data_IF_219762280892
#
_entry.id   IF_219762280892
#
_cell.length_a   1.000
_cell.length_b   1.000
_cell.length_c   1.000
_cell.angle_alpha   90.00
_cell.angle_beta   90.00
_cell.angle_gamma   90.00
#
_symmetry.space_group_name_H-M   'P 1'
#
loop_
_entity.id
_entity.type
_entity.pdbx_description
1 polymer ?
#
# COMPACT_ATOMS: atom_id res chain seq x y z
N UNK A 1 3.53 -12.60 13.39
CA UNK A 1 2.68 -12.46 12.22
C UNK A 1 2.52 -13.79 11.50
N UNK A 2 1.86 -14.19 11.48
CA UNK A 2 1.50 -15.44 10.51
C UNK A 2 1.36 -14.79 9.29
N UNK A 3 1.14 -15.49 7.95
CA UNK A 3 1.21 -14.94 7.03
C UNK A 3 0.69 -15.88 5.66
N UNK A 4 -0.78 -16.28 5.42
CA UNK A 4 -1.50 -16.78 4.69
C UNK A 4 -1.94 -16.30 3.40
N UNK A 5 -0.97 -16.69 2.14
CA UNK A 5 -1.29 -16.41 1.08
C UNK A 5 -2.88 -16.92 0.51
N UNK A 6 -4.05 -16.16 -0.02
CA UNK A 6 -5.35 -16.68 -0.16
C UNK A 6 -5.30 -16.92 -1.65
N UNK A 7 -5.79 -15.74 -2.61
CA UNK A 7 -5.41 -15.79 -3.94
C UNK A 7 -4.95 -14.46 -4.84
N UNK A 8 -4.42 -14.30 -6.04
CA UNK A 8 -4.24 -13.44 -6.93
C UNK A 8 -5.18 -13.40 -7.92
N UNK A 9 -6.16 -12.34 -8.43
CA UNK A 9 -7.07 -11.79 -8.87
C UNK A 9 -6.64 -10.89 -9.86
N UNK A 10 -7.15 -10.85 -10.88
CA UNK A 10 -7.10 -10.11 -12.09
C UNK A 10 -7.96 -8.73 -12.37
N UNK A 11 -9.66 -9.08 -11.45
CA UNK A 11 -10.55 -8.24 -11.49
C UNK A 11 -10.92 -8.09 -9.64
N UNK A 12 -12.04 -7.56 -9.67
CA UNK A 12 -12.99 -7.44 -8.66
C UNK A 12 -13.75 -8.54 -8.58
N UNK A 13 -14.73 -9.01 -9.87
CA UNK A 13 -15.34 -10.19 -10.30
C UNK A 13 -14.43 -11.74 -9.64
N UNK A 14 -13.21 -11.53 -9.51
CA UNK A 14 -12.72 -12.99 -9.38
C UNK A 14 -11.66 -12.66 -8.29
N UNK A 15 -12.19 -11.28 -7.16
CA UNK A 15 -11.40 -11.22 -5.81
C UNK A 15 -12.62 -11.67 -4.70
N UNK A 16 -12.00 -12.24 -3.64
CA UNK A 16 -12.24 -13.09 -2.61
C UNK A 16 -13.23 -12.34 -1.99
N UNK A 17 -14.44 -12.80 -1.11
CA UNK A 17 -15.67 -12.48 -0.64
C UNK A 17 -14.81 -11.36 0.65
N UNK A 18 -15.55 -10.39 1.08
CA UNK A 18 -15.06 -9.91 2.06
C UNK A 18 -15.05 -10.54 3.57
N UNK A 19 -14.39 -11.00 3.95
CA UNK A 19 -14.92 -11.53 5.15
C UNK A 19 -14.36 -10.62 6.33
N UNK A 20 -13.61 -10.23 6.90
CA UNK A 20 -12.88 -9.41 7.78
C UNK A 20 -12.28 -7.56 6.97
N UNK A 21 -11.83 -7.17 8.35
CA UNK A 21 -11.24 -6.03 7.52
C UNK A 21 -10.11 -6.25 6.76
N UNK A 22 -9.98 -5.24 6.15
CA UNK A 22 -9.25 -4.99 5.13
C UNK A 22 -8.23 -4.14 5.31
N UNK A 23 -6.83 -4.28 4.99
CA UNK A 23 -5.84 -2.76 4.49
C UNK A 23 -5.42 -2.94 2.97
N UNK A 24 -5.63 -1.70 2.63
CA UNK A 24 -5.02 -2.05 1.18
C UNK A 24 -3.76 -0.90 0.60
N UNK A 25 -2.63 -1.87 0.42
CA UNK A 25 -1.44 -1.17 -0.09
C UNK A 25 -1.32 -0.53 -1.35
N UNK A 26 -1.02 0.56 -1.64
CA UNK A 26 -1.38 0.97 -2.67
C UNK A 26 0.17 2.20 -2.99
N UNK A 27 1.09 2.02 -4.16
CA UNK A 27 2.16 2.63 -4.38
C UNK A 27 2.24 2.40 -5.78
N UNK A 28 3.38 3.74 -6.09
CA UNK A 28 3.32 3.85 -8.05
C UNK A 28 4.79 3.04 -8.31
N UNK A 29 4.73 2.54 -9.43
CA UNK A 29 5.79 1.38 -9.67
C UNK A 29 7.38 1.68 -9.43
N UNK A 30 7.81 0.93 -9.18
CA UNK A 30 9.21 0.42 -8.36
C UNK A 30 9.44 1.63 -7.11
N UNK A 31 8.17 1.99 -6.01
CA UNK A 31 7.94 2.63 -5.09
C UNK A 31 8.71 1.94 -3.58
N UNK A 32 8.67 0.60 -4.63
CA UNK A 32 9.78 -0.01 -3.08
C UNK A 32 8.38 -1.32 -2.47
N UNK A 33 7.07 -1.22 -3.17
CA UNK A 33 5.88 -2.14 -2.32
C UNK A 33 5.62 -3.39 -1.74
N UNK A 34 6.26 -4.43 -2.73
CA UNK A 34 7.15 -5.59 -2.11
C UNK A 34 7.99 -5.92 -1.52
N UNK A 35 8.79 -4.89 -1.46
CA UNK A 35 10.77 -4.84 -0.64
C UNK A 35 9.51 -4.55 1.01
N UNK A 36 8.66 -3.47 1.33
CA UNK A 36 7.65 -3.35 1.89
C UNK A 36 7.15 -4.55 2.56
N UNK A 37 6.33 -4.95 1.99
CA UNK A 37 5.28 -6.16 1.67
C UNK A 37 6.62 -7.24 2.72
N UNK A 38 7.56 -7.67 2.45
CA UNK A 38 8.56 -8.76 2.86
C UNK A 38 8.94 -8.10 3.81
N UNK A 39 9.12 -6.92 4.02
CA UNK A 39 10.00 -6.37 5.29
C UNK A 39 8.97 -6.14 6.65
N UNK A 40 7.69 -5.59 6.30
CA UNK A 40 6.79 -5.55 6.88
C UNK A 40 5.76 -7.18 7.72
N UNK A 41 5.98 -7.96 6.95
CA UNK A 41 5.33 -9.31 7.45
C UNK A 41 6.67 -10.08 8.03
N UNK A 42 8.23 -9.77 7.42
CA UNK A 42 9.57 -10.51 7.72
C UNK A 42 9.43 -12.17 6.80
N UNK A 43 8.91 -12.12 5.81
CA UNK A 43 8.42 -13.24 5.00
C UNK A 43 8.89 -13.08 4.08
N UNK A 44 9.53 -13.37 2.39
CA UNK A 44 9.68 -13.48 1.48
C UNK A 44 8.08 -13.75 0.68
N UNK A 45 7.26 -13.34 0.70
CA UNK A 45 5.76 -13.63 0.04
C UNK A 45 5.90 -13.08 -1.40
N UNK A 46 6.12 -11.83 -1.16
CA UNK A 46 5.97 -11.05 -2.72
C UNK A 46 6.98 -10.92 -3.57
N UNK A 47 6.90 -11.37 -4.62
CA UNK A 47 8.11 -12.04 -5.64
C UNK A 47 8.85 -10.26 -6.28
N UNK A 48 9.58 -10.01 -5.33
CA UNK A 48 10.33 -8.51 -5.86
C UNK A 48 10.74 -8.50 -7.33
N UNK A 49 10.08 -7.86 -8.49
CA UNK A 49 10.71 -7.78 -9.70
C UNK A 49 10.76 -6.44 -10.24
N UNK A 50 12.09 -6.58 -10.71
CA UNK A 50 12.98 -5.14 -11.56
C UNK A 50 12.28 -4.86 -12.29
N UNK A 51 11.50 -5.98 -12.92
CA UNK A 51 10.64 -5.61 -14.61
C UNK A 51 9.62 -4.73 -13.94
N UNK A 52 9.14 -3.68 -14.49
CA UNK A 52 7.87 -3.00 -14.12
C UNK A 52 6.78 -3.32 -15.23
N UNK A 53 5.78 -3.76 -14.69
CA UNK A 53 4.37 -4.45 -15.51
C UNK A 53 3.87 -6.09 -14.75
N UNK A 54 4.63 -6.85 -14.01
CA UNK A 54 4.83 -7.68 -13.79
C UNK A 54 3.16 -8.22 -12.70
N UNK A 55 3.06 -7.03 -12.21
CA UNK A 55 1.61 -7.18 -11.34
C UNK A 55 0.57 -6.57 -11.65
N UNK A 56 0.16 -6.91 -12.46
CA UNK A 56 -1.54 -6.77 -12.49
C UNK A 56 -2.22 -7.71 -12.03
N UNK A 57 -1.97 -7.84 -11.13
CA UNK A 57 -2.98 -8.59 -10.14
C UNK A 57 -2.94 -8.18 -8.55
N UNK A 58 -4.44 -8.34 -8.20
CA UNK A 58 -4.94 -7.55 -6.57
C UNK A 58 -4.57 -8.85 -6.11
N UNK A 59 -3.50 -9.12 -5.00
CA UNK A 59 -3.00 -9.84 -3.84
C UNK A 59 -3.31 -10.00 -2.49
N UNK A 60 -4.13 -11.24 -2.08
CA UNK A 60 -4.74 -10.76 -1.05
C UNK A 60 -3.88 -11.89 -0.15
N UNK A 61 -3.74 -11.88 0.88
CA UNK A 61 -2.89 -12.38 2.41
C UNK A 61 -3.81 -12.01 3.56
N UNK A 62 -3.73 -13.35 3.91
CA UNK A 62 -4.66 -13.23 5.44
C UNK A 62 -3.30 -13.19 6.68
N UNK A 63 -3.73 -12.13 7.53
CA UNK A 63 -2.65 -11.71 8.37
C UNK A 63 -3.10 -12.34 9.95
N UNK A 64 -2.30 -12.67 10.45
CA UNK A 64 -2.54 -13.21 12.03
C UNK A 64 -1.34 -12.13 13.00
N UNK A 65 -1.47 -11.80 13.69
CA UNK A 65 -0.81 -10.98 14.36
C UNK A 65 -0.96 -10.70 15.74
N UNK A 66 -0.88 -10.97 16.95
CA UNK A 66 -1.23 -11.68 18.01
C UNK A 66 -2.89 -11.85 17.85
N UNK A 67 -3.93 -11.24 18.51
CA UNK A 67 -5.07 -11.28 18.97
C UNK A 67 -5.95 -10.99 17.55
N UNK A 68 -5.38 -10.27 16.67
CA UNK A 68 -6.19 -9.83 15.39
C UNK A 68 -5.91 -10.45 14.42
N UNK A 69 -7.00 -10.33 13.18
CA UNK A 69 -6.46 -11.04 12.14
C UNK A 69 -7.26 -10.21 11.22
N UNK A 70 -6.65 -9.81 9.90
CA UNK A 70 -7.02 -8.99 8.63
C UNK A 70 -6.39 -9.66 7.48
N UNK A 71 -7.15 -8.76 6.09
CA UNK A 71 -6.42 -9.02 5.12
C UNK A 71 -5.78 -7.69 4.57
N UNK A 72 -4.35 -8.40 4.26
CA UNK A 72 -3.71 -7.30 3.45
C UNK A 72 -3.95 -7.60 1.98
N UNK A 73 -4.41 -6.42 1.21
CA UNK A 73 -4.35 -6.39 0.13
C UNK A 73 -3.53 -5.55 -0.90
N UNK A 74 -2.52 -6.26 -1.36
CA UNK A 74 -1.51 -5.41 -2.79
C UNK A 74 -1.87 -5.51 -3.87
N UNK A 75 -2.29 -4.53 -3.79
CA UNK A 75 -2.56 -3.62 -5.66
C UNK A 75 -1.68 -3.38 -6.08
N UNK A 76 -1.66 -3.38 -7.57
CA UNK A 76 -0.80 -3.32 -8.89
C UNK A 76 -0.24 -1.67 -8.54
N UNK A 77 0.63 -2.00 -8.53
CA UNK A 77 1.46 -0.33 -8.84
C UNK A 77 0.79 0.52 -9.68
N UNK A 78 0.59 1.98 -9.75
CA UNK A 78 0.09 2.65 -10.26
C UNK A 78 1.35 3.09 -11.54
N UNK A 79 1.28 4.13 -12.48
CA UNK A 79 1.54 4.72 -13.57
C UNK A 79 2.74 4.31 -14.41
N UNK A 80 2.16 2.90 -14.92
CA UNK A 80 3.24 2.05 -15.82
C UNK A 80 3.14 2.73 -16.85
N UNK A 81 3.83 3.38 -17.99
CA UNK A 81 4.36 3.54 -19.09
C UNK A 81 3.92 2.66 -19.99
N UNK A 82 4.39 1.39 -19.76
CA UNK A 82 4.53 0.02 -21.11
C UNK A 82 3.19 -0.94 -21.65
N UNK A 83 1.98 -0.36 -21.02
CA UNK A 83 0.54 -0.48 -21.22
C UNK A 83 -0.32 -0.13 -22.07
N UNK A 84 -0.74 -0.84 -23.20
CA UNK A 84 -1.54 -0.21 -24.01
C UNK A 84 -2.75 1.18 -22.98
N UNK A 85 -3.23 2.13 -23.66
CA UNK A 85 -3.92 3.00 -23.47
C UNK A 85 -5.50 2.87 -22.61
N UNK A 86 -5.82 1.60 -23.73
CA UNK A 86 -7.44 0.60 -23.57
C UNK A 86 -7.11 -0.29 -22.24
N UNK A 87 -5.86 -1.15 -22.00
CA UNK A 87 -6.07 -1.60 -20.83
C UNK A 87 -5.59 -0.71 -19.35
N UNK A 88 -5.18 0.22 -19.87
CA UNK A 88 -4.95 1.26 -18.39
C UNK A 88 -6.46 1.54 -18.46
N UNK A 89 -7.20 1.93 -19.14
CA UNK A 89 -8.19 3.00 -19.11
C UNK A 89 -9.26 1.79 -18.35
N UNK A 90 -9.19 0.58 -18.72
CA UNK A 90 -10.08 -0.78 -18.01
C UNK A 90 -9.78 -1.21 -16.95
N UNK A 91 -8.56 -1.38 -16.74
CA UNK A 91 -8.14 -1.66 -15.67
C UNK A 91 -8.16 -0.45 -14.81
N UNK A 92 -7.96 0.86 -14.97
CA UNK A 92 -8.36 1.96 -14.07
C UNK A 92 -9.73 1.80 -13.48
N UNK A 93 -10.76 1.73 -14.60
CA UNK A 93 -12.05 1.71 -14.01
C UNK A 93 -12.13 0.22 -13.19
N UNK A 94 -11.77 -0.71 -13.16
CA UNK A 94 -11.87 -2.39 -12.15
C UNK A 94 -11.26 -1.82 -11.13
N UNK A 95 -10.32 -1.37 -10.97
CA UNK A 95 -9.99 -0.72 -9.52
C UNK A 95 -10.17 0.10 -8.91
N UNK A 96 -10.94 1.59 -9.75
CA UNK A 96 -11.97 2.35 -8.93
C UNK A 96 -13.41 1.72 -8.38
N UNK A 97 -13.99 0.94 -9.16
CA UNK A 97 -14.89 0.32 -8.68
C UNK A 97 -14.47 -0.50 -7.07
N UNK A 98 -13.46 -1.27 -7.37
CA UNK A 98 -13.03 -2.14 -6.38
C UNK A 98 -12.82 -1.18 -5.17
N UNK A 99 -12.22 0.18 -5.37
CA UNK A 99 -11.69 0.94 -3.96
C UNK A 99 -12.76 1.90 -3.37
N UNK A 100 -14.00 2.03 -4.28
CA UNK A 100 -15.22 2.31 -3.86
C UNK A 100 -16.41 1.82 -3.07
N UNK A 101 -16.65 0.21 -4.32
CA UNK A 101 -17.48 -0.50 -3.68
C UNK A 101 -17.12 -1.65 -2.42
N UNK A 102 -15.54 -1.77 -1.71
CA UNK A 102 -14.91 -2.80 -1.08
C UNK A 102 -15.37 -1.88 0.57
N UNK A 103 -16.45 -1.97 0.67
CA UNK A 103 -16.73 -1.88 2.66
C UNK A 103 -16.01 -2.13 3.03
N UNK A 104 -15.23 -3.23 3.49
CA UNK A 104 -14.28 -3.68 4.13
C UNK A 104 -12.65 -3.19 4.15
N UNK A 105 -12.39 -2.17 3.57
CA UNK A 105 -11.07 -1.47 3.25
C UNK A 105 -11.37 -0.40 4.21
N UNK A 106 -10.88 -0.75 5.35
CA UNK A 106 -10.44 0.59 6.58
C UNK A 106 -9.41 0.90 6.15
N UNK A 107 -8.45 0.91 6.08
CA UNK A 107 -7.30 1.45 5.88
C UNK A 107 -6.52 1.38 4.59
N UNK A 108 -6.36 2.68 3.95
CA UNK A 108 -5.07 2.65 2.75
C UNK A 108 -3.65 3.11 3.27
N UNK A 109 -3.04 2.00 2.93
CA UNK A 109 -1.43 2.68 2.93
C UNK A 109 -0.91 2.90 2.02
N UNK A 110 -0.81 4.35 1.22
CA UNK A 110 -0.25 4.92 0.23
C UNK A 110 1.62 4.97 0.55
N UNK A 111 2.46 4.32 -0.27
CA UNK A 111 3.74 4.01 -0.19
C UNK A 111 4.19 5.27 -1.06
N UNK A 112 5.17 6.12 -0.63
CA UNK A 112 5.37 6.84 -1.32
C UNK A 112 7.40 6.95 -1.50
N UNK A 113 7.92 7.42 -2.53
CA UNK A 113 9.29 7.05 -2.40
C UNK A 113 9.69 8.57 -2.00
N UNK A 114 10.76 8.32 -0.73
CA UNK A 114 11.27 9.59 0.15
C UNK A 114 12.06 10.15 -0.48
N UNK A 115 12.37 9.95 -1.76
CA UNK A 115 13.57 10.91 -2.64
C UNK A 115 13.08 11.80 -3.59
N UNK A 116 11.36 11.54 -3.98
CA UNK A 116 10.52 12.45 -4.64
C UNK A 116 9.41 12.43 -4.02
N UNK A 117 9.46 13.20 -2.89
CA UNK A 117 8.24 13.38 -1.89
C UNK A 117 7.17 14.31 -2.41
N UNK A 118 7.40 15.05 -3.74
CA UNK A 118 6.19 16.32 -4.43
C UNK A 118 6.08 15.32 -5.88
N UNK A 119 5.87 14.02 -6.04
CA UNK A 119 5.25 13.84 -7.08
C UNK A 119 4.02 13.69 -7.82
N UNK A 120 3.76 14.76 -8.52
CA UNK A 120 1.83 14.70 -8.85
C UNK A 120 1.54 13.78 -8.88
N UNK A 121 1.59 12.43 -9.87
CA UNK A 121 1.03 11.31 -9.61
C UNK A 121 0.68 10.81 -8.25
N UNK A 122 1.77 10.96 -7.31
CA UNK A 122 1.39 10.41 -5.97
C UNK A 122 0.37 11.12 -5.15
N UNK A 123 0.51 12.70 -5.70
CA UNK A 123 -0.30 13.87 -5.28
C UNK A 123 -2.00 13.60 -5.68
N UNK A 124 -2.04 13.20 -7.13
CA UNK A 124 -2.94 12.49 -7.57
C UNK A 124 -3.99 11.39 -6.64
N UNK A 125 -2.86 10.49 -6.50
CA UNK A 125 -3.32 9.57 -5.73
C UNK A 125 -4.06 9.55 -4.47
N UNK A 126 -3.65 10.28 -3.64
CA UNK A 126 -3.71 11.45 -2.12
C UNK A 126 -5.22 12.14 -2.87
N UNK A 127 -4.96 12.49 -3.64
CA UNK A 127 -6.70 13.29 -3.83
C UNK A 127 -7.59 13.06 -4.32
N UNK A 128 -7.41 11.30 -5.14
CA UNK A 128 -8.18 10.34 -5.94
C UNK A 128 -9.37 9.92 -4.68
N UNK A 129 -8.16 9.18 -3.21
CA UNK A 129 -8.78 8.72 -2.10
C UNK A 129 -9.17 9.66 -0.92
N UNK A 130 -8.96 10.93 -1.15
CA UNK A 130 -9.18 11.55 0.06
C UNK A 130 -11.08 12.10 -1.34
N UNK A 131 -11.18 11.85 -2.36
CA UNK A 131 -12.28 12.31 -3.26
C UNK A 131 -13.74 11.05 -2.89
N UNK A 132 -13.54 9.67 -2.28
CA UNK A 132 -14.44 8.65 -2.25
C UNK A 132 -13.93 7.99 -0.30
N UNK A 133 -13.32 8.66 0.35
CA UNK A 133 -13.06 8.14 1.67
C UNK A 133 -14.37 8.41 2.46
N UNK A 134 -14.20 7.08 3.24
CA UNK A 134 -15.40 7.03 4.49
C UNK A 134 -15.03 7.79 5.49
N UNK A 135 -16.01 7.95 6.13
CA UNK A 135 -15.84 8.23 8.02
C UNK A 135 -15.17 6.98 8.47
N UNK A 136 -15.43 5.99 8.19
CA UNK A 136 -14.77 4.74 8.95
C UNK A 136 -13.45 4.39 8.26
N UNK A 137 -13.23 5.13 7.59
CA UNK A 137 -11.49 4.41 6.78
C UNK A 137 -10.38 5.88 6.99
N UNK A 138 -9.30 5.60 6.75
CA UNK A 138 -8.09 6.26 7.05
C UNK A 138 -7.41 5.98 5.92
N UNK A 139 -6.25 6.98 5.30
CA UNK A 139 -5.14 6.82 4.54
C UNK A 139 -3.58 7.31 5.54
N UNK A 140 -3.15 6.12 5.45
CA UNK A 140 -1.65 6.53 6.23
C UNK A 140 -0.55 6.56 4.89
N UNK A 141 -0.04 7.71 5.00
CA UNK A 141 1.42 7.44 3.96
C UNK A 141 2.40 7.36 4.68
N UNK A 142 2.96 6.59 3.91
CA UNK A 142 4.65 5.74 3.86
C UNK A 142 5.59 5.81 3.65
N UNK A 143 6.56 6.71 3.89
CA UNK A 143 7.59 6.87 2.98
C UNK A 143 8.49 6.07 2.86
N UNK A 144 8.83 5.34 1.59
CA UNK A 144 10.25 4.23 1.28
C UNK A 144 11.20 4.98 1.49
N UNK A 145 12.59 3.95 1.23
CA UNK A 145 13.73 4.18 1.07
C UNK A 145 14.40 5.34 1.31
N UNK A 146 14.46 5.79 2.84
CA UNK A 146 14.59 6.77 3.89
C UNK A 146 16.08 6.08 3.98
N UNK A 147 16.71 5.25 3.60
CA UNK A 147 17.84 4.84 3.54
C UNK A 147 18.97 5.91 2.29
N UNK A 148 18.25 6.02 1.62
CA UNK A 148 19.13 7.18 0.44
C UNK A 148 19.06 8.59 0.77
N UNK A 149 18.38 8.63 1.57
CA UNK A 149 18.26 10.29 2.08
C UNK A 149 19.44 10.73 2.95
N UNK A 150 19.75 11.89 2.97
CA UNK A 150 21.01 12.96 3.99
C UNK A 150 20.50 12.62 5.56
N UNK A 151 20.42 13.51 6.91
CA UNK A 151 19.24 13.37 7.95
C UNK A 151 19.01 14.46 7.74
N UNK A 152 19.55 15.81 7.57
CA UNK A 152 19.27 17.19 7.08
C UNK A 152 17.54 17.02 6.05
N UNK A 153 17.88 16.01 4.99
CA UNK A 153 16.66 15.80 3.98
C UNK A 153 15.29 15.28 5.01
N UNK A 154 15.80 14.11 5.39
CA UNK A 154 14.92 12.89 6.53
C UNK A 154 14.04 13.83 7.43
N UNK A 155 14.63 15.12 8.02
CA UNK A 155 14.12 15.90 8.99
C UNK A 155 13.28 17.15 8.04
N UNK A 156 13.57 17.37 7.47
CA UNK A 156 12.76 18.49 5.78
C UNK A 156 11.33 17.17 5.52
N UNK A 157 11.51 16.06 5.42
CA UNK A 157 10.59 15.15 5.16
C UNK A 157 9.38 14.99 5.89
N UNK A 158 10.11 14.92 7.71
CA UNK A 158 9.05 14.87 8.73
C UNK A 158 8.76 16.43 9.34
N UNK A 159 9.08 17.19 8.77
CA UNK A 159 8.57 18.88 8.67
C UNK A 159 7.45 19.03 7.81
N UNK A 160 7.39 18.67 6.86
CA UNK A 160 6.30 18.96 5.43
C UNK A 160 5.58 17.40 5.56
N UNK A 161 5.52 16.86 6.41
CA UNK A 161 4.67 15.53 6.12
C UNK A 161 4.51 14.77 7.51
N UNK A 162 3.70 15.68 8.76
CA UNK A 162 4.15 15.08 10.30
C UNK A 162 3.81 14.07 10.84
N UNK A 163 2.29 13.67 9.41
CA UNK A 163 1.87 12.59 9.89
C UNK A 163 2.33 11.40 9.00
N UNK A 164 2.85 11.22 8.44
CA UNK A 164 3.61 10.66 7.35
C UNK A 164 4.87 9.67 8.32
N UNK A 165 4.75 8.27 8.04
CA UNK A 165 5.67 6.94 8.73
C UNK A 165 6.55 6.80 7.65
N UNK A 166 7.70 6.75 7.84
CA UNK A 166 9.16 6.60 7.27
C UNK A 166 9.88 5.43 7.51
N UNK A 167 10.20 4.53 6.46
CA UNK A 167 10.73 3.24 6.78
C UNK A 167 11.79 3.24 5.33
N UNK A 168 12.55 2.32 5.69
CA UNK A 168 13.69 1.39 4.99
C UNK A 168 13.49 0.03 4.45
N UNK A 169 13.37 0.02 3.90
CA UNK A 169 13.02 -1.81 3.42
C UNK A 169 14.49 -2.62 3.90
N UNK A 170 15.80 -1.88 3.30
CA UNK A 170 16.82 -2.87 3.34
C UNK A 170 17.39 -2.65 4.85
N UNK A 171 17.07 -1.77 5.35
CA UNK A 171 17.74 -1.63 7.02
C UNK A 171 16.77 -1.81 7.99
N UNK A 172 15.55 -2.39 7.54
CA UNK A 172 14.14 -2.74 8.42
C UNK A 172 14.36 -2.07 9.24
N UNK A 173 14.55 -0.01 8.77
CA UNK A 173 13.74 0.66 10.05
C UNK A 173 12.34 1.41 9.88
N UNK A 174 12.07 1.73 11.01
CA UNK A 174 10.30 2.54 10.73
C UNK A 174 9.38 1.24 10.84
N UNK A 175 9.61 -0.01 10.89
CA UNK A 175 8.76 -0.66 11.11
C UNK A 175 7.86 -0.98 12.01
N UNK A 176 8.97 -0.82 13.43
CA UNK A 176 7.58 -0.61 14.53
C UNK A 176 6.65 0.45 14.15
N UNK A 177 6.85 1.57 14.03
CA UNK A 177 6.00 3.05 13.97
C UNK A 177 4.63 2.49 13.32
N UNK A 178 4.91 1.67 12.09
CA UNK A 178 3.87 1.28 11.35
C UNK A 178 3.25 0.52 11.75
N UNK A 179 3.69 -0.75 12.76
CA UNK A 179 3.22 -1.74 13.14
C UNK A 179 1.99 -1.15 14.44
N UNK A 180 2.39 -0.25 15.03
CA UNK A 180 2.16 0.44 16.34
C UNK A 180 0.79 1.15 15.58
N UNK A 181 0.56 1.88 14.27
CA UNK A 181 0.16 2.66 13.94
C UNK A 181 -1.24 2.00 13.32
N UNK A 182 -0.96 0.57 12.94
CA UNK A 182 -2.29 -0.58 12.50
C UNK A 182 -2.79 -0.83 14.06
N UNK A 183 -1.78 -1.44 14.60
CA UNK A 183 -2.39 -1.25 16.04
C UNK A 183 -3.65 -0.17 16.67
N UNK A 184 -2.98 0.54 17.31
CA UNK A 184 -3.81 1.78 17.08
C UNK A 184 -5.16 1.95 16.37
N UNK A 185 -5.06 1.83 14.94
CA UNK A 185 -5.84 1.94 14.26
C UNK A 185 -7.49 0.74 14.30
N UNK A 186 -6.31 -0.51 14.60
CA UNK A 186 -7.39 -1.55 14.54
C UNK A 186 -7.94 -1.85 16.25
N UNK A 187 -7.41 -0.92 17.06
CA UNK A 187 -8.02 -1.11 18.05
C UNK A 187 -9.10 -0.17 18.72
N UNK A 188 -9.15 0.88 17.80
CA UNK A 188 -10.72 2.10 17.81
C UNK A 188 -11.55 1.66 17.07
N UNK A 189 -11.40 -0.32 16.13
CA UNK A 189 -12.88 -0.18 15.41
C UNK A 189 -13.56 -1.27 16.01
#
# INVERSE_FOLDING_TARGET
MKVKFLKSAPSIKEAIEPSMLEIALLGRSNVGKSSFLNAFLNQKIAKISSTPGKTQLINFFEIEDDDKKFILIDLPGFGYAKVSKSLKKEWGKNLDQFLKNRFNIKLFIHLRDARHPNLEIDENVDNYLNSFIRPDQQIITVFTKIDKLKQSEISKLKKDYPNALLVSNIKKRGFDKVKEKLKDFMGKL
#
